data_IF_077009611521
#
_entry.id   IF_077009611521
#
_cell.length_a   1.000
_cell.length_b   1.000
_cell.length_c   1.000
_cell.angle_alpha   90.00
_cell.angle_beta   90.00
_cell.angle_gamma   90.00
#
_symmetry.space_group_name_H-M   'P 1'
#
loop_
_entity.id
_entity.type
_entity.pdbx_description
1 polymer ?
#
# COMPACT_ATOMS: atom_id res chain seq x y z
N UNK A 1 8.21 -13.32 -0.18
CA UNK A 1 6.64 -13.01 0.37
C UNK A 1 6.87 -13.75 1.83
N UNK A 2 6.07 -13.20 2.68
CA UNK A 2 5.77 -13.66 3.67
C UNK A 2 4.33 -14.21 4.52
N UNK A 3 3.34 -14.62 3.48
CA UNK A 3 1.74 -15.00 3.39
C UNK A 3 1.83 -15.77 4.76
N UNK A 4 0.81 -15.93 5.74
CA UNK A 4 0.77 -17.20 6.72
C UNK A 4 0.13 -18.33 5.70
N UNK A 5 0.20 -19.34 6.22
CA UNK A 5 -0.89 -20.41 5.75
C UNK A 5 -2.22 -20.29 6.32
N UNK A 6 -3.35 -20.41 5.70
CA UNK A 6 -4.93 -20.43 5.60
C UNK A 6 -5.15 -18.68 6.14
N UNK A 7 -4.48 -17.82 5.35
CA UNK A 7 -4.85 -17.04 4.96
C UNK A 7 -6.59 -17.05 4.40
N UNK A 8 -7.14 -16.12 4.36
CA UNK A 8 -8.89 -16.10 3.73
C UNK A 8 -8.33 -15.68 2.47
N UNK A 9 -9.27 -16.31 1.96
CA UNK A 9 -9.20 -15.93 -0.21
C UNK A 9 -9.60 -14.17 -0.06
N UNK A 10 -9.37 -13.17 -1.14
CA UNK A 10 -10.23 -12.30 -1.30
C UNK A 10 -11.15 -12.42 -3.00
N UNK A 11 -11.99 -11.11 -3.08
CA UNK A 11 -12.96 -11.66 -4.25
C UNK A 11 -12.69 -10.84 -5.48
N UNK A 12 -12.60 -11.34 -6.35
CA UNK A 12 -12.43 -10.78 -7.88
C UNK A 12 -13.17 -11.18 -8.91
N UNK A 13 -14.17 -9.96 -9.43
CA UNK A 13 -15.50 -10.22 -10.34
C UNK A 13 -16.16 -11.64 -9.77
N UNK A 14 -16.42 -11.72 -8.15
CA UNK A 14 -17.35 -12.71 -7.86
C UNK A 14 -16.80 -13.89 -7.34
N UNK A 15 -15.62 -13.92 -8.00
CA UNK A 15 -14.90 -15.12 -7.38
C UNK A 15 -13.60 -15.09 -6.50
N UNK A 16 -13.32 -16.37 -6.01
CA UNK A 16 -12.70 -16.34 -4.59
C UNK A 16 -11.34 -16.77 -4.93
N UNK A 17 -10.14 -15.69 -4.62
CA UNK A 17 -8.90 -15.99 -5.00
C UNK A 17 -7.95 -15.97 -4.38
N UNK A 18 -7.20 -17.32 -3.96
CA UNK A 18 -6.32 -17.06 -2.62
C UNK A 18 -5.30 -15.72 -2.59
N UNK A 19 -5.18 -14.88 -1.66
CA UNK A 19 -5.19 -13.72 -1.72
C UNK A 19 -3.65 -13.53 -2.23
N UNK A 20 -2.55 -14.63 -2.05
CA UNK A 20 -1.36 -14.71 -2.40
C UNK A 20 -0.87 -15.08 -3.87
N UNK A 21 -2.03 -15.61 -4.67
CA UNK A 21 -2.31 -15.40 -6.04
C UNK A 21 -2.55 -14.48 -6.48
N UNK A 22 -3.47 -13.43 -6.03
CA UNK A 22 -3.58 -12.23 -6.80
C UNK A 22 -2.66 -11.00 -6.19
N UNK A 23 -2.18 -11.18 -5.22
CA UNK A 23 -0.90 -10.02 -4.79
C UNK A 23 0.22 -11.02 -6.01
N UNK A 24 0.43 -11.45 -6.61
CA UNK A 24 1.40 -11.94 -7.50
C UNK A 24 0.94 -11.50 -8.88
N UNK A 25 -0.05 -12.10 -8.99
CA UNK A 25 -0.84 -11.03 -10.13
C UNK A 25 -0.84 -10.16 -10.37
N UNK A 26 -1.04 -9.01 -9.60
CA UNK A 26 -0.41 -7.60 -9.62
C UNK A 26 0.71 -7.55 -10.09
N UNK A 27 1.58 -8.14 -8.96
CA UNK A 27 3.48 -8.04 -8.95
C UNK A 27 4.12 -8.63 -10.29
N UNK A 28 2.94 -9.04 -11.24
CA UNK A 28 3.59 -9.74 -12.19
C UNK A 28 3.09 -9.31 -13.44
N UNK A 29 2.14 -7.89 -13.24
CA UNK A 29 1.19 -7.48 -14.43
C UNK A 29 0.08 -8.53 -14.91
N UNK A 30 0.16 -9.85 -14.32
CA UNK A 30 -0.97 -10.66 -14.68
C UNK A 30 -3.02 -10.57 -15.05
N UNK A 31 -2.54 -9.57 -13.76
CA UNK A 31 -3.95 -9.14 -13.12
C UNK A 31 -5.27 -8.68 -14.40
N UNK A 32 -6.22 -9.11 -14.68
CA UNK A 32 -7.09 -8.62 -15.60
C UNK A 32 -6.90 -7.13 -15.49
N UNK A 33 -6.96 -6.09 -16.65
CA UNK A 33 -7.10 -4.61 -16.48
C UNK A 33 -8.60 -4.87 -17.33
N UNK A 34 -9.14 -3.51 -17.24
CA UNK A 34 -10.56 -3.17 -18.16
C UNK A 34 -9.66 -1.82 -18.66
N UNK A 35 -10.53 -1.29 -19.53
CA UNK A 35 -10.95 0.61 -19.96
C UNK A 35 -12.04 0.87 -19.10
N UNK A 36 -12.20 2.15 -18.48
CA UNK A 36 -12.75 2.71 -17.88
C UNK A 36 -13.11 4.64 -18.31
N UNK A 37 -14.08 4.43 -18.85
CA UNK A 37 -14.28 6.01 -19.35
C UNK A 37 -13.35 6.01 -20.88
N UNK A 38 -12.29 6.77 -21.27
CA UNK A 38 -12.21 7.18 -23.03
C UNK A 38 -10.50 7.04 -22.72
N UNK A 39 -10.46 5.79 -21.29
CA UNK A 39 -9.19 5.63 -21.30
C UNK A 39 -8.54 4.56 -22.60
N UNK A 40 -7.50 4.51 -23.62
CA UNK A 40 -6.88 3.75 -25.13
C UNK A 40 -7.26 2.59 -24.64
N UNK A 41 -6.19 2.51 -23.61
CA UNK A 41 -5.91 1.00 -23.07
C UNK A 41 -6.52 0.61 -21.44
N UNK A 42 -6.63 -0.97 -21.55
CA UNK A 42 -7.16 -1.02 -20.32
C UNK A 42 -5.72 -1.40 -19.01
N UNK A 43 -6.42 -0.20 -18.51
CA UNK A 43 -4.98 -0.02 -17.26
C UNK A 43 -5.63 -0.12 -15.59
N UNK A 44 -6.99 -0.61 -15.85
CA UNK A 44 -7.98 -0.36 -14.45
C UNK A 44 -8.01 -1.56 -13.86
N UNK A 45 -7.13 -2.13 -12.67
CA UNK A 45 -7.43 -3.27 -11.92
C UNK A 45 -8.69 -2.97 -10.75
N UNK A 46 -9.27 -4.03 -10.45
CA UNK A 46 -10.15 -4.29 -9.68
C UNK A 46 -9.84 -4.67 -8.40
N UNK A 47 -10.08 -3.60 -7.31
CA UNK A 47 -9.76 -4.26 -6.53
C UNK A 47 -10.90 -4.88 -5.19
N UNK A 48 -10.31 -5.95 -4.59
CA UNK A 48 -10.97 -6.59 -3.90
C UNK A 48 -11.99 -5.66 -2.70
N UNK A 49 -13.44 -6.22 -2.25
CA UNK A 49 -13.98 -5.34 -1.56
C UNK A 49 -13.09 -5.36 0.22
N UNK A 50 -12.59 -7.32 0.53
CA UNK A 50 -11.93 -7.20 1.77
C UNK A 50 -10.81 -6.10 1.95
N UNK A 51 -9.92 -5.47 0.96
CA UNK A 51 -8.83 -4.69 1.35
C UNK A 51 -9.34 -3.04 0.92
N UNK A 52 -10.58 -3.22 -0.02
CA UNK A 52 -10.68 -1.93 -0.48
C UNK A 52 -11.40 -0.82 0.93
N UNK A 53 -11.37 0.53 1.24
CA UNK A 53 -11.65 1.22 2.18
C UNK A 53 -12.47 2.19 1.76
N UNK A 54 -14.14 1.90 2.04
CA UNK A 54 -15.16 2.82 1.71
C UNK A 54 -15.11 3.73 2.42
N UNK A 55 -15.54 5.01 2.49
CA UNK A 55 -15.55 5.75 3.25
C UNK A 55 -16.31 7.49 2.40
N UNK A 56 -16.48 8.40 3.38
CA UNK A 56 -17.40 9.54 3.06
C UNK A 56 -16.73 10.42 3.96
N UNK A 57 -16.62 11.76 3.22
CA UNK A 57 -16.06 12.53 3.37
C UNK A 57 -14.14 13.29 3.74
N UNK A 58 -13.48 12.98 4.47
CA UNK A 58 -11.98 13.16 4.18
C UNK A 58 -11.68 11.81 4.16
N UNK A 59 -10.84 11.59 2.83
CA UNK A 59 -9.68 10.51 2.57
C UNK A 59 -8.47 10.07 3.59
N UNK A 60 -8.05 11.64 3.50
CA UNK A 60 -6.75 11.43 4.73
C UNK A 60 -7.22 10.77 5.96
N UNK A 61 -8.23 11.55 6.62
CA UNK A 61 -8.72 11.04 8.08
C UNK A 61 -9.51 9.62 7.56
N UNK A 62 -9.86 9.04 7.06
CA UNK A 62 -10.48 7.60 6.38
C UNK A 62 -9.42 6.45 6.55
N UNK A 63 -8.28 7.09 5.91
CA UNK A 63 -6.79 5.81 5.75
C UNK A 63 -6.31 6.14 7.51
N UNK A 64 -6.58 7.43 8.04
CA UNK A 64 -5.87 7.35 9.65
C UNK A 64 -6.86 6.52 10.44
N UNK A 65 -8.18 6.84 10.36
CA UNK A 65 -8.84 5.77 11.42
C UNK A 65 -8.77 4.62 10.93
N UNK A 66 -8.99 3.95 9.55
CA UNK A 66 -8.72 2.82 9.52
C UNK A 66 -7.43 1.97 10.19
N UNK A 67 -6.41 2.65 9.64
CA UNK A 67 -5.16 2.40 10.21
C UNK A 67 -4.68 2.57 11.80
N UNK A 68 -4.46 3.67 12.13
CA UNK A 68 -4.59 4.17 13.77
C UNK A 68 -5.84 4.64 14.33
N UNK A 69 -6.85 3.83 14.19
CA UNK A 69 -8.13 4.39 14.89
C UNK A 69 -7.69 4.23 16.76
N UNK A 70 -7.39 3.67 17.07
CA UNK A 70 -6.51 2.95 18.24
C UNK A 70 -5.44 4.03 18.87
N UNK A 71 -5.15 4.86 18.49
CA UNK A 71 -4.00 5.34 18.47
C UNK A 71 -3.87 6.20 19.95
N UNK A 72 -5.18 6.76 20.41
CA UNK A 72 -5.70 7.36 21.51
C UNK A 72 -5.41 6.29 22.70
N UNK A 73 -5.81 5.12 22.24
CA UNK A 73 -6.07 3.99 23.59
C UNK A 73 -4.51 3.04 23.54
N UNK A 74 -3.70 3.67 22.56
CA UNK A 74 -2.34 2.86 22.93
C UNK A 74 -1.50 3.31 23.88
N UNK A 75 -1.65 4.55 23.75
CA UNK A 75 -0.84 6.12 25.11
C UNK A 75 0.55 5.74 24.33
N UNK A 76 0.39 6.00 23.20
CA UNK A 76 2.11 6.28 22.96
C UNK A 76 2.64 4.86 22.45
N UNK A 77 1.99 3.30 22.84
CA UNK A 77 3.01 2.22 22.73
C UNK A 77 3.91 2.11 21.13
N UNK A 78 5.26 2.14 21.75
CA UNK A 78 6.00 1.56 20.23
C UNK A 78 5.84 0.54 19.73
N UNK A 79 5.41 -0.49 20.01
CA UNK A 79 4.89 -1.58 19.37
C UNK A 79 3.50 -1.59 18.52
N UNK A 80 2.48 -0.95 18.95
CA UNK A 80 1.40 -0.17 18.16
C UNK A 80 1.69 0.42 17.00
N UNK A 81 2.67 1.20 17.33
CA UNK A 81 3.12 2.08 16.17
C UNK A 81 3.45 1.73 15.21
N UNK A 82 5.12 1.17 15.37
CA UNK A 82 5.38 0.31 14.63
C UNK A 82 5.09 -1.14 13.60
N UNK A 83 3.87 -1.70 14.39
CA UNK A 83 3.08 -2.50 13.80
C UNK A 83 2.73 -1.90 12.33
N UNK A 84 2.09 -0.75 12.01
CA UNK A 84 1.58 -0.17 11.06
C UNK A 84 2.32 1.09 10.11
N UNK A 85 1.52 0.96 9.22
CA UNK A 85 2.31 1.92 8.56
C UNK A 85 1.20 2.55 7.29
N UNK A 86 1.24 3.61 6.59
CA UNK A 86 0.49 4.34 5.35
C UNK A 86 1.29 4.46 4.64
N UNK A 87 1.85 4.38 3.28
CA UNK A 87 2.57 3.95 2.03
C UNK A 87 1.32 5.38 1.19
N UNK A 88 1.75 6.40 0.25
CA UNK A 88 1.29 6.96 -0.58
C UNK A 88 2.60 7.46 -1.48
N UNK A 89 2.02 7.73 -2.94
CA UNK A 89 3.05 7.73 -3.87
C UNK A 89 3.93 9.33 -3.55
N UNK A 90 3.23 10.34 -3.21
CA UNK A 90 3.83 11.24 -3.49
C UNK A 90 4.08 11.86 -1.88
N UNK A 91 5.19 12.82 -1.82
CA UNK A 91 5.42 13.47 -0.36
C UNK A 91 4.82 14.25 0.20
N UNK A 92 3.91 15.40 -0.65
CA UNK A 92 2.85 16.37 -0.08
C UNK A 92 1.78 15.33 0.51
N UNK A 93 1.36 14.23 0.05
CA UNK A 93 0.44 13.49 0.91
C UNK A 93 0.66 12.34 2.14
N UNK A 94 2.31 11.99 1.92
CA UNK A 94 3.05 11.47 3.37
C UNK A 94 2.79 12.44 4.24
N UNK A 95 3.16 14.25 4.00
CA UNK A 95 2.93 14.96 5.25
C UNK A 95 1.62 15.26 5.30
N UNK A 96 0.51 15.07 4.52
CA UNK A 96 -1.01 15.55 5.49
C UNK A 96 -1.25 13.76 6.32
N UNK A 97 -1.21 12.57 5.56
CA UNK A 97 -1.31 11.54 6.33
C UNK A 97 -0.32 11.80 8.01
N UNK A 98 0.92 12.24 7.98
CA UNK A 98 2.11 12.39 9.28
C UNK A 98 1.13 13.37 10.19
N UNK A 99 0.49 14.35 9.27
CA UNK A 99 -0.02 15.50 9.79
C UNK A 99 -0.93 15.44 11.22
N UNK A 100 -2.35 14.47 10.63
CA UNK A 100 -3.22 13.99 10.49
C UNK A 100 -3.17 12.92 11.91
N UNK A 101 -1.80 12.11 11.81
CA UNK A 101 -1.14 11.48 12.67
C UNK A 101 -1.18 11.68 14.38
N UNK A 102 -0.28 12.76 14.03
CA UNK A 102 0.81 13.72 14.95
C UNK A 102 -0.19 14.59 15.92
N UNK A 103 -1.35 14.81 15.11
CA UNK A 103 -3.14 15.79 15.73
C UNK A 103 -3.66 14.73 16.65
N UNK A 104 -3.64 13.41 16.58
CA UNK A 104 -4.41 13.11 17.57
C UNK A 104 -3.08 12.05 18.90
N UNK A 105 -2.00 12.44 18.37
CA UNK A 105 -0.93 12.26 19.57
C UNK A 105 -0.89 13.05 20.29
N UNK A 106 -0.81 12.65 21.66
CA UNK A 106 -0.73 13.65 22.98
C UNK A 106 0.53 14.21 22.86
N UNK A 107 0.68 15.52 23.15
CA UNK A 107 2.53 15.83 23.51
C UNK A 107 2.75 17.14 22.32
N UNK A 108 4.10 17.47 22.27
CA UNK A 108 4.66 18.75 21.19
C UNK A 108 4.99 18.54 20.15
N UNK A 109 4.25 18.78 18.94
CA UNK A 109 4.87 18.74 17.32
C UNK A 109 6.35 18.74 17.33
N UNK A 110 7.14 18.00 16.70
CA UNK A 110 8.86 17.91 16.26
C UNK A 110 9.07 17.63 15.48
N UNK A 111 9.30 18.73 14.11
CA UNK A 111 9.65 18.21 12.72
C UNK A 111 11.16 17.94 13.08
N UNK A 112 11.30 16.64 12.52
CA UNK A 112 12.85 16.20 12.20
C UNK A 112 12.82 16.28 10.73
N UNK A 113 14.13 16.97 10.31
CA UNK A 113 14.62 16.40 8.74
C UNK A 113 15.56 15.13 9.11
N UNK A 114 14.91 14.24 8.16
CA UNK A 114 15.83 13.18 7.63
C UNK A 114 17.60 13.47 7.48
N UNK A 115 18.34 12.73 8.13
CA UNK A 115 19.97 12.88 8.17
C UNK A 115 20.03 12.01 7.17
N UNK A 116 20.93 12.16 6.00
CA UNK A 116 21.26 11.79 4.66
C UNK A 116 22.75 11.10 5.32
N UNK A 117 23.37 11.32 6.23
CA UNK A 117 24.48 11.28 7.22
C UNK A 117 24.39 9.41 7.92
N UNK A 118 24.64 8.54 8.12
CA UNK A 118 24.94 7.36 8.50
C UNK A 118 26.08 7.98 9.42
N UNK A 119 25.55 8.11 11.19
CA UNK A 119 26.71 8.40 12.14
C UNK A 119 27.67 6.86 11.79
N UNK A 120 28.62 7.32 12.14
CA UNK A 120 29.76 6.57 11.98
C UNK A 120 29.80 5.76 13.84
N UNK A 121 28.97 4.88 14.26
CA UNK A 121 28.58 5.18 15.78
C UNK A 121 28.71 3.75 16.07
N UNK A 122 29.60 3.20 16.64
CA UNK A 122 29.06 2.00 17.24
C UNK A 122 28.42 0.36 16.40
N UNK A 123 29.12 -0.77 15.91
CA UNK A 123 28.55 -2.29 16.32
C UNK A 123 27.67 -2.81 17.39
N UNK A 124 26.42 -2.37 17.24
CA UNK A 124 25.96 -3.68 17.90
C UNK A 124 24.35 -4.33 16.80
N UNK A 125 25.59 -5.23 16.44
CA UNK A 125 24.45 -6.38 15.40
C UNK A 125 23.12 -6.71 16.26
N UNK A 126 22.29 -6.14 15.76
CA UNK A 126 20.47 -6.88 15.11
C UNK A 126 20.72 -6.63 13.84
N UNK A 127 20.86 -7.32 12.72
CA UNK A 127 20.34 -7.15 11.81
C UNK A 127 18.74 -7.27 11.92
N UNK A 128 18.55 -5.99 11.40
CA UNK A 128 16.87 -6.16 11.46
C UNK A 128 16.22 -6.65 10.43
N UNK A 129 15.85 -7.94 11.06
CA UNK A 129 15.06 -8.66 9.98
C UNK A 129 13.46 -8.42 9.92
N UNK A 130 13.58 -7.73 8.61
CA UNK A 130 12.57 -7.17 8.17
C UNK A 130 10.86 -7.09 8.91
N UNK A 131 11.04 -5.81 9.40
CA UNK A 131 9.84 -5.47 10.38
C UNK A 131 9.12 -5.80 9.42
N UNK A 132 7.61 -6.58 9.98
CA UNK A 132 6.41 -7.34 9.14
C UNK A 132 5.61 -6.41 9.95
N UNK A 133 5.04 -5.49 8.87
CA UNK A 133 4.08 -4.66 9.32
C UNK A 133 2.96 -5.35 8.98
N UNK A 134 2.30 -4.98 10.36
CA UNK A 134 0.95 -6.25 10.49
C UNK A 134 0.02 -5.54 9.59
N UNK A 135 -0.62 -4.74 9.69
CA UNK A 135 -1.38 -3.28 9.62
C UNK A 135 -0.86 -2.28 8.62
N UNK A 136 -1.42 -2.29 6.93
CA UNK A 136 -0.99 -1.31 5.69
C UNK A 136 -1.72 -1.12 5.50
N UNK A 137 -1.81 0.89 5.54
CA UNK A 137 -2.76 1.58 4.46
C UNK A 137 -2.02 1.33 3.33
N UNK A 138 -2.70 1.54 2.29
CA UNK A 138 -1.91 2.13 1.02
C UNK A 138 -3.27 3.43 0.52
N UNK A 139 -2.59 4.41 0.74
CA UNK A 139 -3.22 5.63 0.23
C UNK A 139 -3.04 5.71 -1.03
N UNK A 140 -4.04 5.95 -2.52
CA UNK A 140 -3.69 6.19 -3.66
C UNK A 140 -4.49 7.25 -4.29
N UNK A 141 -4.32 8.40 -3.58
CA UNK A 141 -4.95 9.64 -3.88
C UNK A 141 -5.20 9.64 -5.57
N UNK A 142 -3.82 9.94 -5.98
CA UNK A 142 -3.51 9.90 -7.41
C UNK A 142 -2.87 8.45 -8.10
N UNK A 143 -3.23 8.42 -9.08
CA UNK A 143 -2.84 6.94 -9.88
C UNK A 143 -1.57 6.92 -10.46
N UNK A 144 -0.71 7.29 -9.55
CA UNK A 144 0.62 7.43 -10.16
C UNK A 144 1.56 6.52 -9.31
N UNK A 145 0.79 4.96 -8.43
CA UNK A 145 1.96 4.24 -8.11
C UNK A 145 2.51 3.19 -8.94
N UNK A 146 3.41 3.43 -9.67
CA UNK A 146 4.36 2.13 -10.40
C UNK A 146 4.41 1.10 -9.48
N UNK A 147 4.09 -0.17 -10.50
CA UNK A 147 4.30 -1.40 -10.48
C UNK A 147 4.66 -1.78 -8.96
N UNK A 148 6.45 -1.27 -9.01
CA UNK A 148 7.01 -1.84 -8.20
C UNK A 148 6.50 -1.43 -6.52
N UNK A 149 6.27 -0.08 -6.78
CA UNK A 149 5.79 0.32 -5.38
C UNK A 149 4.54 -0.67 -4.85
N UNK A 150 3.50 -0.60 -5.37
CA UNK A 150 2.20 -1.28 -5.01
C UNK A 150 2.43 -2.77 -4.74
N UNK A 151 3.51 -3.52 -5.46
CA UNK A 151 4.17 -4.73 -5.41
C UNK A 151 5.15 -4.71 -3.93
N UNK A 152 6.06 -3.71 -3.44
CA UNK A 152 6.72 -3.70 -2.23
C UNK A 152 5.77 -3.50 -1.13
N UNK A 153 4.47 -2.35 -1.48
CA UNK A 153 3.53 -2.27 0.25
C UNK A 153 2.75 -3.78 0.02
N UNK A 154 2.51 -4.14 -0.56
CA UNK A 154 1.39 -5.53 -0.24
C UNK A 154 2.62 -6.53 -0.15
N UNK A 155 3.80 -6.80 -0.62
CA UNK A 155 4.42 -8.02 -0.32
C UNK A 155 5.02 -7.56 1.34
N UNK A 156 4.63 -6.64 2.25
CA UNK A 156 5.56 -6.56 3.37
C UNK A 156 3.82 -6.83 4.16
N UNK A 157 2.34 -6.85 3.70
CA UNK A 157 1.91 -7.38 4.13
C UNK A 157 1.50 -9.36 4.30
N UNK A 158 1.08 -9.88 5.95
CA UNK A 158 1.13 -11.42 5.64
C UNK A 158 -0.39 -11.73 5.59
N UNK A 159 -1.50 -11.35 5.38
CA UNK A 159 -3.20 -11.38 5.34
C UNK A 159 -3.77 -10.19 4.66
N UNK A 160 -4.92 -10.62 4.19
CA UNK A 160 -6.07 -9.66 3.82
C UNK A 160 -6.36 -8.69 4.89
N UNK A 161 -7.05 -9.00 5.65
CA UNK A 161 -6.98 -8.21 7.11
C UNK A 161 -5.84 -7.09 7.47
N UNK A 162 -4.82 -7.17 7.13
CA UNK A 162 -3.74 -6.34 7.64
C UNK A 162 -3.48 -5.90 6.49
N UNK A 163 -3.97 -5.29 5.46
CA UNK A 163 -4.01 -4.63 3.95
C UNK A 163 -5.31 -3.87 3.74
N UNK A 164 -5.11 -2.68 3.54
CA UNK A 164 -6.16 -1.68 3.69
C UNK A 164 -6.08 -0.67 2.33
N UNK A 165 -6.33 -0.38 1.36
CA UNK A 165 -6.48 0.51 0.21
C UNK A 165 -7.71 1.44 0.25
N UNK A 166 -7.04 2.53 0.11
CA UNK A 166 -7.94 3.63 -0.44
C UNK A 166 -7.67 4.32 -1.66
N UNK A 167 -8.47 3.94 -2.56
CA UNK A 167 -8.41 5.05 -3.81
C UNK A 167 -9.20 6.64 -3.48
N UNK A 168 -9.04 7.71 -4.04
CA UNK A 168 -9.45 8.78 -4.17
C UNK A 168 -10.07 8.36 -5.43
N UNK A 169 -11.50 9.13 -5.59
CA UNK A 169 -11.83 9.09 -6.53
C UNK A 169 -13.40 10.23 -6.77
N UNK A 170 -12.69 11.12 -7.90
CA UNK A 170 -13.46 12.43 -8.67
C UNK A 170 -14.77 11.62 -9.31
N UNK A 171 -14.78 10.24 -9.66
CA UNK A 171 -15.31 10.19 -10.33
C UNK A 171 -16.41 8.81 -9.68
N UNK A 172 -17.33 8.55 -9.68
CA UNK A 172 -18.29 7.12 -9.37
C UNK A 172 -17.90 6.05 -10.24
N UNK A 173 -17.57 6.16 -11.43
CA UNK A 173 -17.22 4.53 -11.99
C UNK A 173 -16.01 4.34 -12.21
N UNK A 174 -14.81 5.02 -11.28
CA UNK A 174 -13.63 4.17 -10.74
C UNK A 174 -13.45 3.70 -9.34
N UNK A 175 -14.74 3.95 -8.82
CA UNK A 175 -14.73 3.62 -7.21
C UNK A 175 -14.12 2.36 -6.97
N UNK A 176 -13.45 1.71 -6.42
CA UNK A 176 -13.18 -0.09 -5.93
C UNK A 176 -12.13 -0.37 -7.57
N UNK A 177 -11.37 0.78 -8.13
CA UNK A 177 -10.25 0.38 -9.20
C UNK A 177 -9.19 0.95 -8.72
N UNK A 178 -8.11 0.66 -9.42
CA UNK A 178 -7.07 1.66 -9.53
C UNK A 178 -5.97 1.08 -10.56
N UNK A 179 -5.23 2.46 -11.35
CA UNK A 179 -4.71 2.09 -12.40
C UNK A 179 -3.61 1.00 -12.28
N UNK A 180 -3.41 0.37 -12.60
CA UNK A 180 -2.13 -0.93 -12.82
C UNK A 180 -0.63 0.31 -13.75
N UNK A 181 -0.30 0.69 -13.21
CA UNK A 181 0.86 0.93 -14.20
C UNK A 181 1.67 -0.06 -14.20
N UNK A 182 1.56 -0.85 -15.31
CA UNK A 182 2.85 -1.99 -15.51
C UNK A 182 2.70 -1.81 -16.88
N UNK A 183 3.93 -0.93 -17.60
CA UNK A 183 4.70 -1.08 -19.01
C UNK A 183 4.68 -2.50 -18.52
N UNK A 184 3.75 -3.15 -19.46
CA UNK A 184 3.74 -4.91 -20.14
C UNK A 184 5.06 -5.18 -21.04
N UNK A 185 5.35 -4.04 -21.86
CA UNK A 185 6.79 -3.57 -22.84
C UNK A 185 7.84 -3.29 -22.15
N UNK A 186 7.96 -2.87 -21.00
CA UNK A 186 9.42 -2.87 -20.21
C UNK A 186 9.98 -4.09 -19.58
N UNK A 187 8.87 -5.00 -19.27
CA UNK A 187 9.01 -6.31 -18.83
C UNK A 187 9.47 -7.26 -20.55
N UNK A 188 8.59 -7.28 -21.42
CA UNK A 188 9.24 -8.04 -22.64
C UNK A 188 10.37 -7.22 -23.27
N UNK A 189 10.85 -6.51 -23.10
CA UNK A 189 12.01 -6.05 -23.20
C UNK A 189 12.81 -6.22 -22.81
N UNK A 190 12.98 -6.03 -21.14
CA UNK A 190 13.39 -6.67 -19.71
C UNK A 190 14.04 -8.40 -20.31
N UNK A 191 13.01 -9.34 -20.50
CA UNK A 191 13.29 -10.58 -21.02
C UNK A 191 13.55 -10.85 -22.04
N UNK A 192 13.35 -10.18 -23.13
CA UNK A 192 14.73 -10.52 -24.12
C UNK A 192 15.34 -10.09 -24.60
N UNK A 193 15.91 -9.12 -23.05
CA UNK A 193 17.19 -9.13 -23.12
C UNK A 193 17.95 -9.87 -22.12
N UNK A 194 17.64 -10.48 -21.20
CA UNK A 194 18.43 -11.58 -20.59
C UNK A 194 18.15 -12.56 -20.85
N UNK A 195 17.64 -13.67 -22.04
CA UNK A 195 17.76 -14.57 -22.53
C UNK A 195 18.82 -14.57 -23.58
N UNK A 196 19.51 -13.40 -24.38
CA UNK A 196 20.46 -13.35 -25.06
C UNK A 196 21.93 -13.05 -24.60
N UNK A 197 21.99 -12.82 -23.36
CA UNK A 197 23.54 -13.51 -22.57
C UNK A 197 24.06 -14.90 -22.26
#
# INVERSE_FOLDING_TARGET
MRIQRGVPPVTIHGKKVPFRQWVLAIGDGLQESISIGDDPEPSWISLPPEVHIQYSGDPVKAIVDEIYGELQHSNGDPGYLRSRAVFTPLNEHVKNVNMTVLQRLPGEFKEYKSCDTICKGSSTSEADEGQTVQNVGLYLPDTVFGHGQMYVAVSRVTSPAGLKILTVDEDLATTGFTKNIVYREIFEIWYKLRVHD
#
